data_IF_342904766078
#
_entry.id   IF_342904766078
#
_cell.length_a   1.000
_cell.length_b   1.000
_cell.length_c   1.000
_cell.angle_alpha   90.00
_cell.angle_beta   90.00
_cell.angle_gamma   90.00
#
_symmetry.space_group_name_H-M   'P 1'
#
loop_
_entity.id
_entity.type
_entity.pdbx_description
1 polymer ?
#
# COMPACT_ATOMS: atom_id res chain seq x y z
N UNK A 1 -5.37 -17.41 23.47
CA UNK A 1 -4.45 -17.30 24.96
C UNK A 1 -4.11 -15.90 23.64
N UNK A 2 -3.12 -15.93 22.97
CA UNK A 2 -2.06 -14.35 22.70
C UNK A 2 -2.89 -13.59 22.49
N UNK A 3 -3.79 -14.06 21.19
CA UNK A 3 -4.69 -13.15 20.48
C UNK A 3 -5.18 -11.93 21.37
N UNK A 4 -6.16 -12.57 22.61
CA UNK A 4 -6.64 -12.12 23.60
C UNK A 4 -5.88 -11.36 25.11
N UNK A 5 -4.73 -11.90 25.11
CA UNK A 5 -3.79 -11.11 25.66
C UNK A 5 -3.00 -9.69 24.90
N UNK A 6 -3.11 -9.80 23.40
CA UNK A 6 -2.45 -9.14 22.41
C UNK A 6 -3.63 -7.86 22.23
N UNK A 7 -4.90 -8.30 22.35
CA UNK A 7 -6.04 -7.16 22.50
C UNK A 7 -6.05 -6.55 23.45
N UNK A 8 -5.90 -7.06 24.65
CA UNK A 8 -5.65 -6.62 25.84
C UNK A 8 -4.77 -5.69 26.19
N UNK A 9 -3.81 -5.67 26.03
CA UNK A 9 -2.49 -4.78 25.72
C UNK A 9 -2.58 -3.64 25.08
N UNK A 10 -3.53 -4.18 23.76
CA UNK A 10 -3.68 -2.74 22.58
C UNK A 10 -4.43 -1.52 23.33
N UNK A 11 -5.99 -2.44 23.71
CA UNK A 11 -6.41 -1.29 24.46
C UNK A 11 -5.72 -0.52 25.89
N UNK A 12 -4.88 -1.50 26.76
CA UNK A 12 -4.29 -0.67 28.21
C UNK A 12 -3.26 0.64 27.08
N UNK A 13 -2.55 0.08 26.08
CA UNK A 13 -1.76 1.29 25.35
C UNK A 13 -3.09 2.44 24.88
N UNK A 14 -4.19 2.25 24.15
CA UNK A 14 -5.01 3.43 24.08
C UNK A 14 -5.15 3.93 25.30
N UNK A 15 -5.31 3.25 26.39
CA UNK A 15 -5.90 4.06 27.76
C UNK A 15 -4.19 4.92 28.03
N UNK A 16 -3.47 4.59 27.71
CA UNK A 16 -2.25 5.22 28.02
C UNK A 16 -2.01 6.65 27.25
N UNK A 17 -2.21 6.65 25.89
CA UNK A 17 -2.11 8.23 25.02
C UNK A 17 -3.54 8.39 25.36
N UNK A 18 -4.18 8.19 25.91
CA UNK A 18 -5.68 9.40 26.31
C UNK A 18 -7.16 8.56 25.01
N UNK A 19 -6.81 7.56 24.36
CA UNK A 19 -7.34 6.83 23.48
C UNK A 19 -8.86 5.49 23.28
N UNK A 20 -8.11 5.13 25.03
CA UNK A 20 -8.90 4.14 25.10
C UNK A 20 -9.88 4.73 26.35
N UNK A 21 -10.58 3.15 26.73
CA UNK A 21 -11.51 3.20 27.65
C UNK A 21 -11.59 1.95 28.37
N UNK A 22 -11.13 2.03 29.51
CA UNK A 22 -11.57 0.94 30.50
C UNK A 22 -12.24 -0.16 30.17
N UNK A 23 -13.84 0.01 29.96
CA UNK A 23 -14.63 -0.80 29.51
C UNK A 23 -14.11 -1.16 28.27
N UNK A 24 -13.45 -1.05 27.42
CA UNK A 24 -12.75 -1.87 26.04
C UNK A 24 -12.07 -2.66 26.25
N UNK A 25 -11.76 -3.33 27.55
CA UNK A 25 -10.64 -4.41 28.36
C UNK A 25 -11.17 -5.59 27.63
N UNK A 26 -12.51 -6.11 27.80
CA UNK A 26 -12.97 -6.99 26.73
C UNK A 26 -13.30 -7.40 25.70
N UNK A 27 -13.55 -5.94 24.96
CA UNK A 27 -13.78 -6.17 23.74
C UNK A 27 -12.27 -6.72 22.95
N UNK A 28 -11.33 -5.55 23.37
CA UNK A 28 -10.00 -5.97 22.67
C UNK A 28 -9.79 -7.52 22.88
N UNK A 29 -9.91 -8.56 24.16
CA UNK A 29 -9.88 -9.39 24.11
C UNK A 29 -10.86 -10.61 23.08
N UNK A 30 -12.05 -10.48 23.05
CA UNK A 30 -13.02 -10.91 22.59
C UNK A 30 -12.05 -11.15 21.27
N UNK A 31 -11.74 -9.36 20.49
CA UNK A 31 -11.38 -9.20 19.45
C UNK A 31 -10.30 -10.05 18.84
N UNK A 32 -8.88 -10.22 19.59
CA UNK A 32 -8.03 -10.59 19.83
C UNK A 32 -8.13 -12.94 20.16
N UNK A 33 -9.07 -13.15 20.80
CA UNK A 33 -9.99 -14.48 20.16
C UNK A 33 -9.71 -14.62 18.52
N UNK A 34 -10.69 -14.05 18.35
CA UNK A 34 -11.93 -13.99 17.09
C UNK A 34 -10.58 -14.15 16.22
N UNK A 35 -9.78 -13.06 15.83
CA UNK A 35 -8.99 -12.98 14.53
C UNK A 35 -8.04 -14.03 15.32
N UNK A 36 -7.25 -14.44 16.36
CA UNK A 36 -6.39 -15.87 16.33
C UNK A 36 -7.01 -17.01 15.62
N UNK A 37 -8.40 -17.08 15.77
CA UNK A 37 -9.09 -18.26 15.53
C UNK A 37 -9.41 -18.12 13.38
N UNK A 38 -9.62 -17.11 13.22
CA UNK A 38 -9.86 -16.95 11.91
C UNK A 38 -8.37 -17.03 10.78
N UNK A 39 -7.58 -15.98 11.38
CA UNK A 39 -6.56 -15.68 10.48
C UNK A 39 -5.37 -16.27 11.18
N UNK A 40 -5.04 -17.05 12.29
CA UNK A 40 -3.70 -17.45 12.84
C UNK A 40 -3.47 -18.42 11.78
N UNK A 41 -3.95 -19.51 11.02
CA UNK A 41 -3.24 -20.04 9.92
C UNK A 41 -2.66 -19.69 9.05
N UNK A 42 -2.85 -18.32 9.03
CA UNK A 42 -2.44 -17.82 7.79
C UNK A 42 -1.24 -16.71 8.06
N UNK A 43 -1.53 -16.36 9.59
CA UNK A 43 -0.36 -15.60 10.15
C UNK A 43 0.45 -15.76 10.53
N UNK A 44 1.55 -16.39 9.37
CA UNK A 44 2.93 -17.81 10.01
C UNK A 44 3.39 -16.68 9.66
N UNK A 45 3.97 -15.70 9.97
CA UNK A 45 5.51 -14.81 10.35
C UNK A 45 5.39 -13.04 10.75
N UNK A 46 5.65 -12.86 11.01
CA UNK A 46 5.28 -11.17 12.22
C UNK A 46 4.80 -10.15 11.44
N UNK A 47 5.33 -9.91 9.38
CA UNK A 47 4.78 -9.01 8.61
C UNK A 47 3.29 -9.55 7.96
N UNK A 48 3.32 -11.23 7.21
CA UNK A 48 1.93 -11.63 7.65
C UNK A 48 1.13 -11.20 8.45
N UNK A 49 1.29 -11.61 9.57
CA UNK A 49 1.04 -11.00 10.84
C UNK A 49 0.17 -9.47 11.38
N UNK A 50 0.92 -8.64 10.73
CA UNK A 50 0.71 -7.25 11.02
C UNK A 50 -0.06 -6.63 9.60
N UNK A 51 -0.04 -7.24 8.56
CA UNK A 51 -1.28 -6.89 7.13
C UNK A 51 -2.42 -7.72 7.62
N UNK A 52 -2.31 -8.81 8.13
CA UNK A 52 -3.66 -9.71 8.32
C UNK A 52 -4.61 -9.18 9.18
N UNK A 53 -3.82 -8.44 10.11
CA UNK A 53 -3.95 -7.81 11.31
C UNK A 53 -5.13 -6.43 10.79
N UNK A 54 -4.33 -5.63 9.93
CA UNK A 54 -4.75 -4.06 9.55
C UNK A 54 -6.24 -4.60 9.12
N UNK A 55 -6.16 -5.68 8.07
CA UNK A 55 -7.09 -5.75 7.10
C UNK A 55 -8.18 -6.62 7.99
N UNK A 56 -8.04 -7.33 9.22
CA UNK A 56 -9.15 -7.59 9.74
C UNK A 56 -9.70 -6.69 10.46
N UNK A 57 -8.99 -5.61 10.89
CA UNK A 57 -8.79 -4.32 11.75
C UNK A 57 -9.82 -3.63 10.83
N UNK A 58 -9.79 -3.10 9.23
CA UNK A 58 -10.76 -2.70 8.38
C UNK A 58 -11.85 -3.16 8.38
N UNK A 59 -11.98 -4.24 8.27
CA UNK A 59 -13.14 -5.38 8.03
C UNK A 59 -13.80 -5.57 9.20
N UNK A 60 -13.37 -5.20 10.75
CA UNK A 60 -13.87 -5.12 11.43
C UNK A 60 -14.60 -3.67 11.97
N UNK A 61 -14.28 -2.95 11.65
CA UNK A 61 -14.88 -1.62 11.55
C UNK A 61 -15.48 -1.04 10.66
N UNK A 62 -15.89 -1.46 9.61
CA UNK A 62 -16.95 -2.01 8.62
C UNK A 62 -17.95 -2.44 9.00
N UNK A 63 -17.76 -3.53 9.71
CA UNK A 63 -19.21 -4.37 10.06
C UNK A 63 -19.80 -3.10 11.30
N UNK A 64 -18.40 -2.47 12.20
CA UNK A 64 -19.07 -2.10 13.74
C UNK A 64 -20.17 -0.62 12.96
N UNK A 65 -19.54 0.14 12.13
CA UNK A 65 -20.59 1.35 11.42
C UNK A 65 -21.18 0.79 11.09
N UNK A 66 -21.27 -0.18 9.39
CA UNK A 66 -22.71 -1.09 9.37
C UNK A 66 -23.58 -1.13 9.79
N UNK A 67 -23.36 -1.74 11.19
CA UNK A 67 -24.17 -2.00 12.09
C UNK A 67 -25.11 -0.89 12.63
N UNK A 68 -24.16 -0.34 13.14
CA UNK A 68 -24.26 1.03 13.81
C UNK A 68 -25.32 2.28 13.18
N UNK A 69 -24.56 2.04 11.47
CA UNK A 69 -25.87 2.87 10.65
C UNK A 69 -26.97 2.32 10.06
N UNK A 70 -26.97 1.04 10.21
CA UNK A 70 -28.26 0.47 10.09
C UNK A 70 -29.38 0.63 11.01
N UNK A 71 -28.66 0.11 12.11
CA UNK A 71 -29.70 0.19 13.22
C UNK A 71 -29.88 1.91 13.52
N UNK A 72 -29.14 3.11 13.52
CA UNK A 72 -29.41 4.39 13.88
C UNK A 72 -30.79 4.77 12.85
N UNK A 73 -30.89 4.03 11.50
CA UNK A 73 -31.49 4.26 10.49
C UNK A 73 -33.05 3.63 10.81
N UNK A 74 -33.12 2.64 12.09
CA UNK A 74 -33.97 1.55 12.43
C UNK A 74 -34.64 2.46 13.66
N UNK A 75 -33.44 3.05 13.95
CA UNK A 75 -34.52 3.81 15.14
C UNK A 75 -34.51 5.33 15.16
N UNK A 76 -34.23 5.74 14.21
CA UNK A 76 -34.83 7.21 13.43
C UNK A 76 -33.76 8.09 13.92
N UNK A 77 -32.58 8.21 14.43
CA UNK A 77 -31.21 9.09 14.83
C UNK A 77 -30.57 9.11 13.64
N UNK A 78 -31.07 9.99 12.66
CA UNK A 78 -29.67 10.65 11.56
C UNK A 78 -29.81 12.19 12.09
N UNK A 79 -28.59 12.01 12.80
CA UNK A 79 -27.69 13.34 12.29
C UNK A 79 -26.60 13.02 12.16
N UNK A 80 -26.57 13.46 10.66
CA UNK A 80 -24.66 12.98 10.42
C UNK A 80 -23.77 13.86 10.67
N UNK A 81 -22.95 13.54 12.01
CA UNK A 81 -21.71 14.09 12.42
C UNK A 81 -20.86 13.06 12.07
N UNK A 82 -20.74 12.34 11.20
CA UNK A 82 -19.91 11.78 10.65
C UNK A 82 -18.52 11.67 10.40
N UNK A 83 -17.58 12.15 10.42
CA UNK A 83 -16.20 12.79 10.02
C UNK A 83 -15.73 12.04 11.30
N UNK A 84 -15.78 13.04 12.45
CA UNK A 84 -14.98 12.96 13.64
C UNK A 84 -15.35 11.97 14.87
N UNK A 85 -16.39 11.07 14.43
CA UNK A 85 -16.84 9.91 15.20
C UNK A 85 -16.24 8.84 14.64
N UNK A 86 -16.05 8.64 13.09
CA UNK A 86 -15.50 7.40 12.58
C UNK A 86 -14.08 7.52 12.24
N UNK A 87 -13.09 8.65 12.11
CA UNK A 87 -11.86 8.38 11.89
C UNK A 87 -11.28 8.15 13.57
N UNK A 88 -11.81 8.60 14.77
CA UNK A 88 -10.69 7.70 15.41
C UNK A 88 -11.06 6.47 15.67
N UNK A 89 -12.44 6.13 15.24
CA UNK A 89 -12.48 4.62 15.77
C UNK A 89 -11.64 3.59 14.71
N UNK A 90 -12.02 4.36 13.75
CA UNK A 90 -10.87 3.69 12.44
C UNK A 90 -9.41 3.03 13.12
N UNK A 91 -9.00 4.15 13.42
CA UNK A 91 -7.70 4.07 13.72
C UNK A 91 -7.11 3.24 15.07
N UNK A 92 -8.03 3.59 16.07
CA UNK A 92 -7.99 2.51 17.01
C UNK A 92 -7.99 0.84 16.80
N UNK A 93 -9.30 0.79 16.09
CA UNK A 93 -9.30 -0.76 15.69
C UNK A 93 -7.53 -1.10 15.01
N UNK A 94 -7.40 -0.07 13.94
CA UNK A 94 -5.94 -0.19 13.51
C UNK A 94 -4.48 -0.58 14.47
N UNK A 95 -4.61 0.38 14.91
CA UNK A 95 -3.51 0.46 15.94
C UNK A 95 -3.26 -0.01 17.10
N UNK A 96 -4.56 0.27 18.32
CA UNK A 96 -4.97 -0.44 19.36
C UNK A 96 -5.41 -1.88 19.16
N UNK A 97 -5.72 -2.74 18.08
CA UNK A 97 -6.39 -3.93 18.28
C UNK A 97 -5.74 -5.10 16.94
N UNK A 98 -5.81 -4.81 15.53
CA UNK A 98 -5.11 -4.88 14.36
C UNK A 98 -3.88 -5.17 14.36
N UNK A 99 -2.86 -4.62 14.21
CA UNK A 99 -1.65 -4.21 14.41
C UNK A 99 -0.66 -4.96 15.68
N UNK A 100 -1.61 -4.66 17.25
CA UNK A 100 -0.56 -5.75 17.70
C UNK A 100 -1.05 -7.02 18.17
N UNK A 101 -2.40 -7.23 17.81
CA UNK A 101 -2.73 -8.94 17.83
C UNK A 101 -2.03 -9.99 16.35
N UNK A 102 -2.19 -8.74 15.30
CA UNK A 102 -1.79 -9.14 14.28
C UNK A 102 0.25 -9.66 13.96
N UNK A 103 0.68 -8.47 14.85
CA UNK A 103 2.26 -8.91 15.19
C UNK A 103 2.01 -10.31 15.92
N UNK A 104 1.02 -10.17 17.37
CA UNK A 104 1.40 -11.04 18.43
C UNK A 104 1.47 -12.59 18.12
N UNK A 105 0.03 -12.72 17.07
CA UNK A 105 -0.23 -13.97 16.42
C UNK A 105 0.60 -14.50 15.28
N UNK A 106 1.06 -13.44 14.59
CA UNK A 106 2.73 -14.02 13.35
C UNK A 106 3.63 -14.28 14.14
N UNK A 107 4.15 -13.74 15.25
CA UNK A 107 5.05 -14.03 16.51
C UNK A 107 4.92 -15.25 16.66
N UNK A 108 3.60 -15.81 16.95
CA UNK A 108 3.45 -17.02 17.95
C UNK A 108 3.40 -18.39 16.79
N UNK A 109 3.12 -17.81 15.70
CA UNK A 109 2.60 -18.66 14.64
C UNK A 109 4.16 -19.08 14.26
N UNK A 110 4.94 -18.26 13.97
CA UNK A 110 6.69 -18.68 13.47
C UNK A 110 6.70 -19.85 14.50
N UNK A 111 6.81 -20.17 15.62
CA UNK A 111 6.75 -21.04 16.58
C UNK A 111 6.22 -22.38 16.56
N UNK A 112 5.37 -22.18 15.34
CA UNK A 112 4.46 -23.54 15.56
C UNK A 112 3.98 -24.29 14.24
N UNK A 113 4.71 -23.48 13.11
CA UNK A 113 4.79 -23.70 11.93
C UNK A 113 5.85 -24.88 12.06
N UNK A 114 4.94 -26.15 11.69
CA UNK A 114 5.68 -26.81 11.89
C UNK A 114 6.18 -27.11 10.03
N UNK A 115 7.31 -26.93 9.37
CA UNK A 115 7.74 -27.12 7.94
C UNK A 115 8.69 -26.11 7.48
N UNK A 116 9.44 -26.57 6.91
CA UNK A 116 10.57 -25.16 6.80
C UNK A 116 10.12 -23.78 5.98
N UNK A 117 9.56 -23.08 6.82
CA UNK A 117 9.79 -21.86 6.19
C UNK A 117 11.41 -20.88 5.52
N UNK A 118 11.15 -20.56 4.24
CA UNK A 118 11.82 -19.51 4.24
C UNK A 118 13.05 -19.01 5.06
N UNK A 119 14.08 -19.35 5.44
CA UNK A 119 14.78 -18.81 6.26
C UNK A 119 14.80 -17.33 5.75
N UNK A 120 14.59 -16.18 6.64
CA UNK A 120 14.93 -14.50 6.75
C UNK A 120 16.78 -14.67 6.68
N UNK A 121 17.57 -14.25 5.48
CA UNK A 121 18.64 -13.65 5.37
C UNK A 121 18.29 -12.05 6.80
N UNK A 122 19.39 -11.71 7.53
CA UNK A 122 19.06 -10.57 8.07
C UNK A 122 19.99 -9.18 7.55
N UNK A 123 20.97 -9.54 7.01
CA UNK A 123 21.79 -9.36 6.41
C UNK A 123 21.10 -8.31 4.99
N UNK A 124 20.99 -9.22 4.57
CA UNK A 124 19.85 -8.65 3.23
C UNK A 124 18.25 -7.86 3.26
N UNK A 125 17.90 -8.71 4.40
CA UNK A 125 16.80 -7.63 4.76
C UNK A 125 17.22 -5.96 5.35
N UNK A 126 18.74 -6.15 5.82
CA UNK A 126 18.95 -4.77 6.94
C UNK A 126 19.65 -3.98 5.60
N UNK A 127 20.57 -4.45 4.76
CA UNK A 127 20.86 -3.69 3.77
C UNK A 127 20.12 -2.96 2.63
N UNK A 128 18.74 -3.77 2.03
CA UNK A 128 17.87 -3.85 1.00
C UNK A 128 17.05 -3.01 1.34
N UNK A 129 16.67 -3.23 2.79
CA UNK A 129 15.77 -2.54 3.58
C UNK A 129 16.07 -0.73 3.97
N UNK A 130 17.53 -0.98 4.43
CA UNK A 130 18.32 0.46 4.63
C UNK A 130 18.78 1.37 3.21
N UNK A 131 19.08 0.83 1.74
CA UNK A 131 19.02 1.15 1.36
C UNK A 131 17.63 1.81 0.82
N UNK A 132 16.79 0.68 0.50
CA UNK A 132 15.34 1.84 -0.02
C UNK A 132 14.41 2.49 0.87
N UNK A 133 15.02 2.79 2.23
CA UNK A 133 14.64 3.09 3.04
C UNK A 133 15.40 4.91 3.04
N UNK A 134 16.49 4.92 2.68
CA UNK A 134 17.40 6.54 2.28
C UNK A 134 16.30 6.77 1.08
N UNK A 135 16.39 6.11 -0.11
CA UNK A 135 15.65 7.10 -1.30
C UNK A 135 14.52 7.10 -1.32
N UNK A 136 13.88 6.18 -0.33
CA UNK A 136 12.18 6.66 0.17
C UNK A 136 12.02 7.59 0.86
N UNK A 137 13.01 8.11 1.35
CA UNK A 137 13.08 8.95 2.70
C UNK A 137 13.57 10.18 1.86
N UNK A 138 14.56 10.01 1.02
CA UNK A 138 14.81 11.34 -0.07
C UNK A 138 13.62 11.86 -1.25
N UNK A 139 12.80 10.96 -2.06
CA UNK A 139 11.76 11.37 -2.12
C UNK A 139 10.53 11.89 -1.46
N UNK A 140 10.33 11.39 -0.04
CA UNK A 140 9.68 12.01 0.83
C UNK A 140 10.04 13.68 0.99
N UNK A 141 11.36 13.74 1.33
CA UNK A 141 12.54 14.94 1.71
C UNK A 141 12.04 16.19 0.98
N UNK A 142 12.18 16.00 -0.20
CA UNK A 142 11.83 17.02 -1.16
C UNK A 142 10.52 17.98 -0.74
N UNK A 143 9.44 17.50 -1.01
CA UNK A 143 7.89 18.33 -0.59
C UNK A 143 8.16 18.11 1.21
N UNK A 144 9.01 17.53 2.01
CA UNK A 144 9.00 18.30 3.56
C UNK A 144 9.85 19.39 3.46
N UNK A 145 10.87 19.49 2.40
CA UNK A 145 11.48 20.91 2.15
C UNK A 145 10.75 21.92 1.88
N UNK A 146 9.69 21.64 1.24
CA UNK A 146 8.77 22.74 0.27
C UNK A 146 7.71 23.33 1.79
N UNK A 147 7.46 22.47 2.44
CA UNK A 147 6.38 23.11 3.44
C UNK A 147 6.53 23.18 4.97
N UNK A 148 8.21 23.20 4.84
CA UNK A 148 9.50 23.75 6.11
C UNK A 148 9.36 22.45 7.17
N UNK A 149 9.32 21.19 7.04
CA UNK A 149 8.85 20.71 8.25
C UNK A 149 10.44 19.85 8.99
N UNK A 150 11.26 20.43 8.67
CA UNK A 150 12.38 19.90 9.22
C UNK A 150 12.79 20.59 10.59
N UNK A 151 12.50 21.92 10.67
CA UNK A 151 12.77 22.43 12.24
C UNK A 151 11.56 21.57 13.42
N UNK A 152 10.53 21.23 12.75
CA UNK A 152 9.15 20.39 13.52
C UNK A 152 10.01 18.93 13.88
N UNK A 153 10.77 18.14 12.85
CA UNK A 153 11.50 17.26 12.96
C UNK A 153 12.50 17.14 14.15
N UNK A 154 13.29 18.15 13.73
CA UNK A 154 14.33 18.66 14.72
C UNK A 154 13.81 18.24 16.43
N UNK A 155 12.63 18.76 16.74
CA UNK A 155 12.41 19.65 17.92
C UNK A 155 12.27 17.86 18.68
N UNK A 156 11.70 16.65 17.71
CA UNK A 156 12.20 15.39 18.55
C UNK A 156 13.33 15.20 18.98
N UNK A 157 14.69 15.97 18.92
CA UNK A 157 15.59 15.45 19.96
C UNK A 157 16.17 17.14 20.16
N UNK A 158 15.14 18.24 20.84
CA UNK A 158 15.23 19.19 21.32
C UNK A 158 16.18 20.15 20.57
N UNK A 159 16.00 20.25 19.04
CA UNK A 159 16.91 21.66 18.26
C UNK A 159 15.90 22.03 17.41
N UNK A 160 16.31 23.35 16.69
CA UNK A 160 15.18 23.51 15.83
C UNK A 160 15.71 23.68 14.50
N UNK A 161 17.30 23.25 14.14
CA UNK A 161 18.09 23.20 12.97
C UNK A 161 17.82 22.21 11.98
N UNK A 162 17.35 23.02 11.18
CA UNK A 162 16.88 21.96 9.80
C UNK A 162 18.06 21.33 9.00
N UNK A 163 19.15 21.40 9.42
CA UNK A 163 20.30 20.48 9.15
C UNK A 163 20.13 19.12 9.96
N UNK A 164 19.73 19.20 11.31
CA UNK A 164 19.54 18.45 11.79
C UNK A 164 18.28 16.97 11.97
N UNK A 165 16.64 18.18 11.85
CA UNK A 165 15.65 17.55 11.63
C UNK A 165 15.78 16.61 10.03
N UNK A 166 16.84 17.02 8.79
CA UNK A 166 16.79 16.07 7.74
C UNK A 166 17.79 15.00 8.17
N UNK A 167 18.80 15.07 9.37
CA UNK A 167 19.52 13.87 9.67
C UNK A 167 18.25 13.07 10.31
N UNK A 168 17.59 13.41 11.53
CA UNK A 168 16.47 12.42 11.77
C UNK A 168 15.50 12.12 11.41
N UNK A 169 15.19 13.01 10.20
CA UNK A 169 14.31 12.03 9.19
C UNK A 169 14.51 10.72 8.26
N UNK A 170 16.07 11.36 7.74
CA UNK A 170 16.83 10.25 7.47
C UNK A 170 16.86 8.80 8.55
N UNK A 171 17.41 9.16 9.83
CA UNK A 171 17.51 8.35 10.37
C UNK A 171 16.25 7.38 10.54
N UNK A 172 15.29 8.02 10.75
CA UNK A 172 13.82 7.33 10.54
C UNK A 172 13.47 6.36 9.24
N UNK A 173 13.38 7.04 8.23
CA UNK A 173 13.06 6.19 6.73
C UNK A 173 14.10 4.98 6.62
N UNK A 174 15.79 4.94 7.52
CA UNK A 174 16.38 3.70 7.38
C UNK A 174 15.87 3.05 8.12
N UNK A 175 15.07 3.24 9.97
CA UNK A 175 14.75 2.34 10.53
C UNK A 175 13.54 1.71 10.05
N UNK A 176 12.87 2.32 9.33
CA UNK A 176 11.68 1.88 8.75
C UNK A 176 11.66 1.38 7.54
N UNK A 177 12.72 1.04 6.82
CA UNK A 177 12.93 0.82 5.70
C UNK A 177 14.23 -1.19 6.56
N UNK A 178 14.93 -0.90 7.46
CA UNK A 178 15.01 -1.86 7.63
C UNK A 178 14.00 -2.84 8.28
N UNK A 179 12.80 -2.52 9.12
CA UNK A 179 11.93 -2.84 9.65
C UNK A 179 10.74 -3.69 8.64
N UNK A 180 10.81 -3.03 7.61
CA UNK A 180 10.22 -3.36 6.01
C UNK A 180 10.71 -4.87 5.71
N UNK A 181 12.25 -4.96 6.20
CA UNK A 181 13.42 -5.96 5.14
C UNK A 181 12.68 -7.17 5.83
N UNK A 182 12.79 -6.59 7.11
CA UNK A 182 12.74 -8.15 8.25
C UNK A 182 11.39 -8.19 8.11
N UNK A 183 9.82 -7.58 8.53
CA UNK A 183 9.01 -8.38 8.10
C UNK A 183 8.62 -8.95 6.82
N UNK A 184 9.34 -8.20 5.70
CA UNK A 184 8.40 -8.33 4.13
C UNK A 184 9.60 -9.59 3.62
N UNK A 185 10.63 -9.66 3.71
CA UNK A 185 11.21 -10.64 2.90
C UNK A 185 11.08 -11.62 1.98
N UNK A 186 9.74 -12.67 3.05
CA UNK A 186 9.80 -13.31 2.47
C UNK A 186 7.55 -13.21 1.51
N UNK A 187 7.83 -12.19 1.26
CA UNK A 187 6.19 -11.80 0.83
C UNK A 187 6.70 -10.66 -0.44
N UNK A 188 7.71 -10.28 -0.16
CA UNK A 188 8.00 -9.09 -1.55
C UNK A 188 8.78 -9.71 -2.42
N UNK A 189 8.77 -10.81 -3.29
CA UNK A 189 8.73 -11.25 -4.18
C UNK A 189 9.10 -10.65 -5.87
N UNK A 190 8.18 -10.53 -5.73
CA UNK A 190 8.09 -9.85 -7.13
C UNK A 190 7.94 -8.23 -6.89
N UNK A 191 8.26 -6.85 -8.13
CA UNK A 191 8.49 -5.52 -7.76
C UNK A 191 7.21 -5.19 -7.64
N UNK A 192 6.31 -5.34 -8.24
CA UNK A 192 4.48 -4.70 -8.16
C UNK A 192 4.33 -5.09 -7.17
N UNK A 193 4.26 -6.38 -6.74
CA UNK A 193 3.84 -6.79 -5.29
C UNK A 193 4.97 -5.98 -3.79
N UNK A 194 5.95 -6.19 -3.94
CA UNK A 194 6.62 -5.19 -3.09
C UNK A 194 6.25 -3.49 -3.16
N UNK A 195 5.98 -2.98 -4.44
CA UNK A 195 5.11 -1.83 -4.34
C UNK A 195 4.01 -1.76 -3.27
N UNK A 196 3.31 -2.69 -3.40
CA UNK A 196 2.01 -2.39 -2.46
C UNK A 196 2.10 -2.82 -1.13
N UNK A 197 3.27 -3.63 -0.87
CA UNK A 197 3.48 -4.26 0.29
C UNK A 197 4.55 -2.42 1.11
N UNK A 198 4.98 -1.85 0.46
CA UNK A 198 5.28 -0.78 0.59
C UNK A 198 4.23 0.22 0.99
N UNK A 199 3.23 0.17 0.07
CA UNK A 199 2.26 1.15 0.49
C UNK A 199 1.54 0.91 1.85
N UNK A 200 1.43 -0.42 1.84
CA UNK A 200 0.54 -0.78 3.09
C UNK A 200 1.63 -0.72 4.20
N UNK A 201 2.78 -0.82 4.28
CA UNK A 201 3.55 -0.21 5.70
C UNK A 201 3.91 0.87 5.76
N UNK A 202 3.98 1.93 4.43
CA UNK A 202 3.99 3.75 4.61
C UNK A 202 2.77 4.54 5.14
N UNK A 203 1.57 3.40 4.67
CA UNK A 203 0.15 3.96 5.12
C UNK A 203 0.28 3.39 6.27
N UNK A 204 0.56 2.51 7.12
CA UNK A 204 0.77 2.10 8.56
C UNK A 204 1.58 3.14 9.15
N UNK A 205 2.57 3.60 8.55
CA UNK A 205 3.88 4.40 9.19
C UNK A 205 3.34 6.15 9.43
N UNK A 206 1.93 6.24 8.63
CA UNK A 206 1.60 7.23 8.55
C UNK A 206 0.64 7.36 9.85
N UNK A 207 -0.27 6.31 10.05
CA UNK A 207 -1.62 6.27 11.41
C UNK A 207 -0.74 5.95 12.56
N UNK A 208 0.83 5.30 12.66
CA UNK A 208 1.72 5.19 13.44
C UNK A 208 2.33 6.21 13.86
N UNK A 209 3.61 6.45 12.93
CA UNK A 209 4.36 7.61 13.03
C UNK A 209 4.20 9.25 13.15
N UNK A 210 3.35 9.97 11.96
CA UNK A 210 2.96 11.29 11.81
C UNK A 210 1.57 11.42 12.31
N UNK A 211 0.38 10.40 12.32
CA UNK A 211 -0.57 10.46 13.35
C UNK A 211 -0.53 10.34 14.82
N UNK A 212 0.35 9.72 15.30
CA UNK A 212 0.43 9.33 16.73
C UNK A 212 1.97 9.42 17.46
N UNK A 213 2.92 8.70 16.82
CA UNK A 213 4.18 9.02 17.39
C UNK A 213 4.73 10.29 17.52
N UNK A 214 4.41 11.14 16.41
CA UNK A 214 5.38 12.30 15.75
C UNK A 214 4.48 13.18 17.13
N UNK A 215 2.86 13.27 17.26
CA UNK A 215 2.54 14.41 18.21
C UNK A 215 2.65 13.83 19.79
N UNK A 216 3.36 12.77 20.09
CA UNK A 216 3.23 12.10 21.48
C UNK A 216 4.45 12.57 22.09
N UNK A 217 6.31 12.41 20.89
CA UNK A 217 6.91 12.63 21.11
C UNK A 217 7.20 14.01 21.42
N UNK A 218 6.68 14.85 20.53
CA UNK A 218 6.39 16.73 20.60
C UNK A 218 5.71 16.78 22.05
N UNK A 219 4.92 16.33 22.69
CA UNK A 219 4.99 16.44 24.14
C UNK A 219 2.72 17.22 24.28
N UNK A 220 2.73 16.67 22.39
CA UNK A 220 1.05 17.51 22.20
C UNK A 220 0.19 16.11 22.73
N UNK A 221 -0.82 16.45 22.50
CA UNK A 221 -2.11 15.81 22.53
C UNK A 221 -2.28 14.28 21.44
N UNK A 222 -2.17 13.17 21.53
CA UNK A 222 -2.53 12.53 20.24
C UNK A 222 -4.26 12.72 19.85
N UNK A 223 -4.35 13.48 18.88
CA UNK A 223 -5.50 13.49 18.53
C UNK A 223 -6.00 12.90 17.10
N UNK A 224 -7.29 12.36 16.79
CA UNK A 224 -7.32 11.11 15.46
C UNK A 224 -8.78 11.78 14.91
N UNK A 225 -8.75 12.86 15.19
CA UNK A 225 -9.92 13.73 14.65
C UNK A 225 -10.20 14.13 13.30
N UNK A 226 -11.39 14.25 12.07
CA UNK A 226 -11.41 14.29 10.73
C UNK A 226 -10.22 16.04 10.58
N UNK A 227 -10.56 16.86 11.71
CA UNK A 227 -10.01 18.19 11.24
C UNK A 227 -7.86 17.43 11.28
N UNK A 228 -7.50 16.59 12.87
CA UNK A 228 -5.98 16.53 12.53
C UNK A 228 -5.73 15.40 11.12
N UNK A 229 -6.77 14.45 10.91
CA UNK A 229 -6.66 14.01 9.78
C UNK A 229 -6.28 14.58 8.13
N UNK A 230 -7.34 15.67 7.90
CA UNK A 230 -6.67 16.60 7.30
C UNK A 230 -5.63 17.72 6.78
N UNK A 231 -5.60 18.06 7.93
CA UNK A 231 -4.07 18.74 8.01
C UNK A 231 -3.24 18.21 7.88
N UNK A 232 -3.19 16.66 7.83
CA UNK A 232 -2.08 15.61 7.34
C UNK A 232 -2.57 14.84 5.88
N UNK A 233 -2.85 15.85 5.28
CA UNK A 233 -3.40 14.61 3.99
C UNK A 233 -1.86 14.67 3.28
N UNK A 234 -1.29 16.12 3.34
CA UNK A 234 0.23 15.75 2.55
C UNK A 234 1.02 14.85 2.98
N UNK A 235 0.99 14.83 4.74
CA UNK A 235 1.97 13.54 4.94
C UNK A 235 1.50 12.77 4.80
N UNK A 236 -0.10 12.18 4.33
CA UNK A 236 -0.66 10.95 4.03
C UNK A 236 0.01 10.55 2.62
N UNK A 237 0.12 11.76 2.17
CA UNK A 237 0.45 11.30 0.16
C UNK A 237 2.17 10.84 0.05
N UNK A 238 2.23 11.97 1.22
CA UNK A 238 4.32 11.40 1.45
C UNK A 238 4.23 10.16 1.47
N UNK A 239 4.01 9.91 3.00
CA UNK A 239 3.95 8.10 3.36
C UNK A 239 3.82 7.05 2.24
N UNK A 240 2.26 7.17 1.13
CA UNK A 240 1.90 6.53 0.21
C UNK A 240 3.23 6.23 -0.80
N UNK A 241 4.11 7.37 -1.15
CA UNK A 241 4.70 7.82 -1.98
C UNK A 241 6.16 6.87 -1.54
N UNK A 242 6.42 7.80 -0.47
CA UNK A 242 7.60 6.60 0.16
C UNK A 242 7.26 5.37 0.54
N UNK A 243 6.57 4.54 0.30
CA UNK A 243 6.04 3.16 0.55
C UNK A 243 6.30 2.56 -0.37
N UNK A 244 5.86 3.16 -1.32
CA UNK A 244 5.85 2.47 -2.67
C UNK A 244 6.97 2.44 -3.08
N UNK A 245 7.84 3.35 -3.11
CA UNK A 245 9.17 3.89 -3.82
C UNK A 245 10.38 2.59 -2.36
N UNK A 246 10.04 2.72 -1.34
CA UNK A 246 10.63 1.46 -0.59
C UNK A 246 10.50 0.28 -0.95
N UNK A 247 9.13 -0.33 -1.04
CA UNK A 247 8.52 -1.47 -1.53
C UNK A 247 9.44 -1.95 -3.04
N UNK A 248 9.31 -1.31 -4.27
CA UNK A 248 10.16 -1.22 -5.74
C UNK A 248 11.66 -1.22 -5.41
N UNK A 249 11.80 -0.29 -4.42
CA UNK A 249 13.74 -0.24 -4.38
C UNK A 249 14.29 -1.51 -3.37
N UNK A 250 13.41 -2.03 -2.28
CA UNK A 250 13.47 -3.19 -1.82
C UNK A 250 14.06 -4.66 -2.54
N UNK A 251 12.73 -4.53 -3.77
CA UNK A 251 13.27 -5.32 -4.59
C UNK A 251 13.98 -5.39 -5.56
N UNK A 252 14.64 -4.48 -5.71
CA UNK A 252 15.27 -4.35 -6.70
C UNK A 252 16.70 -4.63 -6.21
N UNK A 253 16.94 -4.17 -5.18
CA UNK A 253 18.24 -4.09 -4.08
C UNK A 253 17.89 -6.08 -3.80
N UNK A 254 17.09 -6.46 -3.27
CA UNK A 254 17.15 -8.06 -3.04
C UNK A 254 16.78 -8.96 -4.22
N UNK A 255 16.96 -8.36 -5.56
CA UNK A 255 16.65 -9.22 -6.31
C UNK A 255 18.08 -9.27 -6.86
N UNK A 256 18.81 -8.22 -7.05
CA UNK A 256 20.17 -7.85 -7.65
C UNK A 256 20.80 -8.61 -6.38
N UNK A 257 21.33 -8.73 -5.73
CA UNK A 257 21.57 -9.56 -4.41
C UNK A 257 21.43 -10.86 -4.71
N UNK A 258 20.16 -11.84 -4.96
CA UNK A 258 20.13 -12.97 -5.57
C UNK A 258 20.61 -12.90 -6.60
N UNK A 259 20.60 -12.34 -7.46
CA UNK A 259 21.13 -12.83 -8.92
C UNK A 259 22.90 -12.89 -8.83
N UNK A 260 23.45 -11.81 -7.67
CA UNK A 260 24.96 -11.53 -7.89
C UNK A 260 25.43 -13.05 -7.18
N UNK A 261 24.65 -13.11 -5.74
CA UNK A 261 25.21 -13.78 -4.86
C UNK A 261 25.09 -15.37 -5.07
N UNK A 262 23.31 -15.46 -5.68
CA UNK A 262 23.08 -16.86 -5.33
C UNK A 262 22.94 -17.57 -6.90
N UNK A 263 21.84 -16.95 -7.76
CA UNK A 263 21.25 -16.72 -9.18
C UNK A 263 23.04 -17.13 -10.45
N UNK A 264 24.39 -16.19 -9.94
CA UNK A 264 24.89 -16.39 -10.69
C UNK A 264 25.71 -18.03 -11.06
N UNK A 265 25.19 -18.75 -10.38
CA UNK A 265 25.86 -19.76 -10.24
C UNK A 265 24.62 -20.91 -11.49
N UNK A 266 26.16 -21.36 -12.42
CA UNK A 266 25.59 -22.28 -13.86
C UNK A 266 24.68 -22.83 -13.88
N UNK A 267 24.61 -23.77 -12.90
CA UNK A 267 23.30 -24.75 -12.33
C UNK A 267 22.13 -24.34 -12.30
N UNK A 268 21.83 -23.10 -12.11
CA UNK A 268 20.34 -22.29 -11.93
C UNK A 268 20.03 -22.21 -12.98
N UNK A 269 20.76 -22.25 -14.50
CA UNK A 269 20.63 -21.33 -15.53
C UNK A 269 18.44 -21.88 -15.75
N UNK A 270 17.97 -20.82 -16.18
CA UNK A 270 16.07 -21.38 -17.06
C UNK A 270 16.27 -21.42 -18.23
N UNK A 271 15.97 -22.54 -18.28
CA UNK A 271 15.27 -23.28 -19.77
C UNK A 271 14.83 -22.02 -20.98
N UNK A 272 13.99 -20.82 -20.38
CA UNK A 272 13.49 -19.73 -21.10
C UNK A 272 14.47 -18.88 -21.25
N UNK A 273 14.67 -18.14 -22.34
CA UNK A 273 15.10 -17.22 -22.51
C UNK A 273 14.79 -16.14 -21.84
N UNK A 274 15.15 -15.03 -21.18
CA UNK A 274 14.76 -14.13 -20.61
C UNK A 274 13.92 -12.83 -21.27
N UNK A 275 14.76 -12.62 -22.55
CA UNK A 275 14.29 -11.62 -23.55
C UNK A 275 12.65 -12.02 -24.00
N UNK A 276 12.08 -13.41 -24.04
CA UNK A 276 11.08 -13.65 -24.60
C UNK A 276 10.37 -13.53 -23.97
N UNK A 277 10.10 -13.74 -22.25
CA UNK A 277 9.94 -13.67 -21.13
C UNK A 277 9.32 -12.53 -20.98
N UNK A 278 10.37 -10.77 -21.23
CA UNK A 278 10.14 -10.02 -21.48
C UNK A 278 8.63 -8.95 -22.10
N UNK A 279 9.46 -9.99 -23.42
CA UNK A 279 8.85 -9.12 -24.22
C UNK A 279 7.29 -9.75 -24.27
N UNK A 280 7.11 -11.06 -23.97
CA UNK A 280 5.58 -11.15 -24.10
C UNK A 280 4.69 -10.90 -22.78
N UNK A 281 5.36 -10.16 -21.59
CA UNK A 281 4.82 -9.46 -20.52
C UNK A 281 4.77 -8.04 -21.00
N UNK A 282 5.59 -7.33 -21.38
CA UNK A 282 5.43 -5.77 -22.41
C UNK A 282 4.24 -5.93 -23.09
N UNK A 283 3.98 -7.33 -24.39
CA UNK A 283 3.03 -7.34 -25.37
C UNK A 283 1.68 -7.27 -24.73
N UNK A 284 1.13 -8.12 -23.43
CA UNK A 284 0.15 -8.11 -22.61
C UNK A 284 0.06 -7.27 -21.78
N UNK A 285 0.85 -6.45 -21.14
CA UNK A 285 0.65 -5.46 -20.38
C UNK A 285 0.19 -3.99 -21.39
N UNK A 286 0.83 -3.77 -22.18
CA UNK A 286 0.68 -3.31 -23.70
C UNK A 286 -0.58 -2.99 -24.14
N UNK A 287 -1.31 -4.53 -24.63
CA UNK A 287 -2.79 -4.35 -25.00
C UNK A 287 -4.18 -4.33 -23.68
N UNK A 288 -3.49 -4.82 -22.47
CA UNK A 288 -4.41 -4.89 -21.43
C UNK A 288 -4.62 -3.59 -20.85
N UNK A 289 -3.66 -2.50 -21.01
CA UNK A 289 -4.04 -1.00 -20.80
C UNK A 289 -4.30 -0.28 -22.17
N UNK A 290 -4.46 -1.21 -22.88
CA UNK A 290 -4.93 -0.28 -24.27
C UNK A 290 -6.69 -0.38 -23.62
N UNK A 291 -7.21 -1.34 -23.15
CA UNK A 291 -8.42 -1.71 -22.75
C UNK A 291 -8.60 -0.43 -21.79
N UNK A 292 -7.81 -0.34 -20.33
CA UNK A 292 -8.20 0.64 -19.43
C UNK A 292 -8.26 1.57 -19.66
N UNK A 293 -6.93 2.20 -20.79
CA UNK A 293 -6.80 3.59 -21.27
C UNK A 293 -8.09 3.78 -21.71
N UNK A 294 -8.67 3.15 -23.13
CA UNK A 294 -10.27 3.43 -23.65
C UNK A 294 -10.83 3.97 -22.24
N UNK A 295 -11.50 2.95 -21.26
CA UNK A 295 -12.32 3.27 -20.57
C UNK A 295 -12.20 4.58 -19.90
N UNK A 296 -10.53 4.87 -19.11
CA UNK A 296 -10.30 6.06 -18.94
C UNK A 296 -10.03 7.57 -19.60
N UNK A 297 -9.86 7.17 -20.82
CA UNK A 297 -9.87 8.54 -21.46
C UNK A 297 -11.41 8.84 -21.70
N UNK A 298 -12.77 7.70 -22.13
CA UNK A 298 -14.15 7.93 -22.37
C UNK A 298 -14.31 8.67 -21.29
N UNK A 299 -14.17 7.98 -19.54
CA UNK A 299 -14.37 9.56 -18.36
C UNK A 299 -13.79 10.46 -18.87
N UNK A 300 -12.61 10.92 -18.69
CA UNK A 300 -11.91 12.08 -19.16
C UNK A 300 -12.80 12.79 -20.73
N UNK A 301 -13.20 12.25 -21.70
CA UNK A 301 -13.69 12.98 -22.46
C UNK A 301 -15.40 13.59 -21.91
N UNK A 302 -15.89 12.71 -20.83
CA UNK A 302 -16.79 13.29 -20.29
C UNK A 302 -16.78 14.18 -19.90
N UNK A 303 -16.05 14.32 -18.53
CA UNK A 303 -15.40 15.41 -17.44
C UNK A 303 -15.08 16.15 -18.17
N UNK A 304 -14.15 16.18 -19.34
CA UNK A 304 -13.88 17.47 -19.81
C UNK A 304 -11.85 17.68 -19.57
N UNK A 305 -11.48 16.71 -18.88
CA UNK A 305 -9.82 16.65 -18.11
C UNK A 305 -9.44 16.58 -19.62
N UNK A 306 -9.68 16.02 -20.65
CA UNK A 306 -8.54 15.70 -21.64
C UNK A 306 -7.70 16.93 -22.19
N UNK A 307 -8.35 18.10 -22.00
CA UNK A 307 -7.44 19.63 -22.05
C UNK A 307 -6.42 19.29 -21.46
N UNK A 308 -6.49 18.99 -20.15
CA UNK A 308 -5.31 19.55 -19.21
C UNK A 308 -4.33 18.10 -19.36
N UNK A 309 -5.00 17.21 -19.97
CA UNK A 309 -3.85 16.12 -20.36
C UNK A 309 -2.97 16.55 -21.70
N UNK A 310 -3.67 17.34 -22.46
CA UNK A 310 -3.08 17.78 -23.77
C UNK A 310 -1.70 19.05 -23.27
N UNK A 311 -2.34 19.67 -22.57
CA UNK A 311 -1.36 20.81 -21.85
C UNK A 311 0.05 19.82 -21.92
N UNK A 312 0.43 18.61 -21.51
CA UNK A 312 1.68 18.23 -21.23
C UNK A 312 2.43 18.54 -22.34
N UNK A 313 2.27 18.60 -23.75
CA UNK A 313 2.74 18.98 -25.26
C UNK A 313 2.22 20.40 -25.22
N UNK A 314 1.89 21.30 -24.92
CA UNK A 314 1.75 22.48 -24.80
C UNK A 314 0.21 22.57 -25.97
N UNK A 315 -0.33 21.48 -26.07
CA UNK A 315 -1.86 21.53 -27.09
C UNK A 315 -3.28 21.75 -26.36
N UNK A 316 -3.95 22.53 -26.19
CA UNK A 316 -5.02 22.42 -26.05
C UNK A 316 -6.12 22.10 -26.58
N UNK A 317 -6.15 20.82 -26.57
CA UNK A 317 -6.66 20.07 -27.92
C UNK A 317 -7.53 18.81 -26.98
N UNK A 318 -8.93 18.69 -26.94
CA UNK A 318 -9.79 17.13 -26.50
C UNK A 318 -9.29 16.13 -27.04
N UNK A 319 -9.02 16.13 -28.20
CA UNK A 319 -8.51 14.83 -29.29
C UNK A 319 -6.65 14.70 -28.94
N UNK A 320 -6.12 15.65 -28.61
CA UNK A 320 -4.43 15.53 -28.24
C UNK A 320 -4.81 14.60 -27.09
N UNK A 321 -5.25 15.66 -26.13
CA UNK A 321 -5.20 14.82 -24.84
C UNK A 321 -5.53 13.62 -25.06
N UNK A 322 -6.68 13.23 -25.61
CA UNK A 322 -7.15 11.42 -25.80
C UNK A 322 -5.78 10.59 -26.47
N UNK A 323 -5.06 11.11 -27.50
CA UNK A 323 -4.17 10.50 -27.90
C UNK A 323 -2.73 10.62 -26.65
N UNK A 324 -2.47 11.50 -25.79
CA UNK A 324 -1.57 11.79 -25.29
C UNK A 324 -1.79 10.35 -24.02
N UNK A 325 -3.37 10.95 -23.46
CA UNK A 325 -3.79 9.60 -22.60
C UNK A 325 -3.39 8.11 -23.04
N UNK A 326 -3.74 8.19 -24.13
CA UNK A 326 -4.14 6.53 -24.82
C UNK A 326 -1.50 5.82 -24.78
N UNK A 327 -1.25 7.08 -25.35
CA UNK A 327 0.11 7.10 -25.29
C UNK A 327 0.99 6.65 -23.97
N UNK A 328 0.70 7.62 -22.85
CA UNK A 328 0.73 7.30 -21.34
C UNK A 328 0.27 5.68 -21.25
N UNK A 329 -1.01 5.82 -21.24
CA UNK A 329 -1.82 4.26 -20.26
C UNK A 329 -0.76 3.19 -21.02
N UNK A 330 -0.70 3.47 -22.52
CA UNK A 330 -0.06 2.68 -23.19
C UNK A 330 1.75 2.16 -22.34
N UNK A 331 2.02 3.16 -21.84
CA UNK A 331 3.53 3.21 -21.56
C UNK A 331 3.54 2.29 -19.75
N UNK A 332 1.98 3.16 -18.90
CA UNK A 332 2.19 2.31 -18.04
C UNK A 332 1.75 1.11 -17.78
N UNK A 333 0.77 0.81 -19.11
CA UNK A 333 0.37 -0.78 -18.62
C UNK A 333 1.34 -1.82 -19.21
N UNK A 334 2.90 -1.25 -19.94
CA UNK A 334 3.90 -2.45 -19.60
C UNK A 334 4.60 -2.45 -18.87
N UNK A 335 4.33 -1.38 -17.85
CA UNK A 335 5.14 -1.50 -15.84
C UNK A 335 3.97 -2.64 -15.55
N UNK A 336 3.17 -2.17 -15.92
CA UNK A 336 2.05 -3.18 -15.39
C UNK A 336 2.09 -5.15 -15.44
N UNK A 337 2.67 -5.12 -17.13
CA UNK A 337 3.06 -6.47 -17.09
C UNK A 337 4.46 -6.82 -16.51
N UNK A 338 5.77 -5.92 -16.69
CA UNK A 338 6.66 -6.24 -15.76
C UNK A 338 6.40 -6.52 -14.55
N UNK A 339 5.87 -5.78 -13.55
CA UNK A 339 5.32 -5.78 -12.26
C UNK A 339 4.91 -6.65 -11.81
N UNK A 340 3.79 -7.05 -12.23
CA UNK A 340 2.73 -7.80 -11.59
C UNK A 340 2.23 -9.44 -12.26
N UNK A 341 3.23 -10.22 -13.29
CA UNK A 341 3.24 -10.88 -13.72
C UNK A 341 3.23 -12.02 -12.53
N UNK A 342 2.52 -13.38 -12.79
CA UNK A 342 2.15 -14.52 -12.12
C UNK A 342 1.70 -13.94 -10.50
N UNK A 343 1.19 -12.97 -10.03
CA UNK A 343 0.55 -12.05 -9.12
C UNK A 343 -0.86 -13.14 -8.67
N UNK A 344 -1.58 -13.14 -10.32
CA UNK A 344 -2.88 -13.05 -9.70
C UNK A 344 -3.43 -14.56 -10.25
N UNK A 345 -4.50 -15.13 -9.35
CA UNK A 345 -4.70 -17.06 -9.62
C UNK A 345 -5.90 -16.29 -9.77
N UNK A 346 -7.07 -15.69 -9.96
CA UNK A 346 -8.84 -15.74 -10.54
C UNK A 346 -8.41 -14.14 -11.39
N UNK A 347 -9.79 -13.87 -12.17
CA UNK A 347 -10.42 -13.11 -12.35
C UNK A 347 -10.45 -12.01 -11.62
N UNK A 348 -10.89 -12.11 -10.64
CA UNK A 348 -11.01 -11.32 -9.14
C UNK A 348 -9.58 -10.49 -8.48
N UNK A 349 -8.78 -11.52 -8.55
CA UNK A 349 -7.56 -11.35 -7.94
C UNK A 349 -6.63 -10.00 -9.06
N UNK A 350 -6.42 -10.76 -9.87
CA UNK A 350 -6.17 -9.88 -11.40
C UNK A 350 -7.03 -8.21 -11.47
N UNK A 351 -8.36 -8.15 -11.01
CA UNK A 351 -9.08 -6.74 -10.96
C UNK A 351 -8.40 -5.92 -9.59
N UNK A 352 -8.26 -6.79 -8.34
CA UNK A 352 -7.97 -5.98 -7.29
C UNK A 352 -6.44 -5.63 -7.22
N UNK A 353 -4.92 -6.47 -7.86
CA UNK A 353 -4.24 -6.18 -8.28
C UNK A 353 -4.11 -4.67 -9.10
N UNK A 354 -4.86 -4.94 -10.05
CA UNK A 354 -5.48 -3.59 -10.98
C UNK A 354 -6.06 -2.85 -10.26
N UNK A 355 -7.05 -2.52 -8.93
CA UNK A 355 -7.26 -1.52 -8.36
C UNK A 355 -5.75 -0.62 -7.58
N UNK A 356 -5.52 -1.55 -6.66
CA UNK A 356 -4.35 -1.32 -6.31
C UNK A 356 -3.14 -0.22 -7.04
N UNK A 357 -2.88 -1.08 -8.19
CA UNK A 357 -1.93 -0.22 -9.21
C UNK A 357 -2.65 1.06 -9.85
N UNK A 358 -3.81 1.38 -9.90
CA UNK A 358 -4.64 2.21 -10.30
C UNK A 358 -4.70 3.31 -9.46
N UNK A 359 -4.91 3.04 -7.77
CA UNK A 359 -4.50 3.55 -6.70
C UNK A 359 -3.16 4.42 -6.66
N UNK A 360 -1.97 3.94 -6.66
CA UNK A 360 -0.36 3.95 -7.09
C UNK A 360 -0.32 4.82 -8.10
N UNK A 361 -1.08 4.69 -9.27
CA UNK A 361 -0.89 6.22 -10.78
C UNK A 361 -1.39 7.00 -9.94
N UNK A 362 -2.73 7.13 -9.23
CA UNK A 362 -3.32 8.24 -8.59
C UNK A 362 -2.33 9.44 -7.47
N UNK A 363 -1.63 8.57 -6.52
CA UNK A 363 -0.54 8.88 -6.23
C UNK A 363 0.60 9.83 -6.69
N UNK A 364 0.55 8.91 -7.49
CA UNK A 364 2.10 9.28 -8.33
C UNK A 364 2.09 9.70 -9.88
N UNK A 365 1.18 9.36 -10.27
CA UNK A 365 1.07 10.05 -11.67
C UNK A 365 -0.02 11.35 -11.14
N UNK A 366 -1.00 11.22 -11.00
CA UNK A 366 -1.91 12.25 -10.58
C UNK A 366 -1.81 13.10 -9.73
N UNK A 367 -1.67 13.26 -8.74
CA UNK A 367 -1.08 13.79 -7.30
C UNK A 367 0.19 14.37 -7.27
N UNK A 368 1.18 13.91 -7.79
CA UNK A 368 2.52 13.67 -7.94
C UNK A 368 3.22 14.35 -9.49
N UNK A 369 3.56 13.27 -10.49
CA UNK A 369 3.92 13.71 -11.79
C UNK A 369 3.23 14.28 -12.32
N UNK A 370 2.17 14.51 -12.66
CA UNK A 370 1.35 15.20 -13.47
C UNK A 370 1.17 16.86 -13.51
N UNK A 371 1.25 17.39 -11.84
CA UNK A 371 1.58 19.01 -11.54
C UNK A 371 2.80 18.77 -11.64
N UNK A 372 3.75 18.26 -11.19
CA UNK A 372 5.05 18.91 -11.49
C UNK A 372 5.81 18.58 -12.99
N UNK A 373 5.10 17.83 -13.95
CA UNK A 373 5.61 17.43 -15.56
C UNK A 373 4.75 18.98 -16.18
N UNK A 374 4.13 20.00 -15.56
CA UNK A 374 3.22 20.77 -15.76
C UNK A 374 4.01 22.28 -15.44
N UNK A 375 5.12 21.84 -14.14
CA UNK A 375 5.98 22.68 -13.70
C UNK A 375 5.12 23.86 -12.21
N UNK A 376 4.01 22.88 -12.00
CA UNK A 376 2.77 23.15 -11.01
C UNK A 376 3.34 22.52 -9.33
N UNK A 377 3.22 23.41 -8.25
CA UNK A 377 2.80 22.47 -6.93
C UNK A 377 2.48 21.51 -7.07
N UNK A 378 2.92 20.16 -6.27
CA UNK A 378 2.36 18.65 -6.01
C UNK A 378 0.85 18.85 -5.55
N UNK A 379 0.01 18.28 -6.03
CA UNK A 379 -1.44 17.99 -5.37
C UNK A 379 -1.68 17.63 -4.06
N UNK A 380 -0.71 17.52 -3.33
CA UNK A 380 -0.68 16.97 -2.12
C UNK A 380 -1.53 17.95 -0.43
N UNK A 381 -2.11 18.97 -1.02
CA UNK A 381 -2.72 19.62 0.03
C UNK A 381 -4.17 19.29 -0.13
N UNK A 382 -5.25 19.49 1.41
CA UNK A 382 -6.04 18.83 0.73
C UNK A 382 -7.08 19.52 -0.36
N UNK A 383 -7.01 20.46 -0.50
CA UNK A 383 -7.55 21.78 -1.81
C UNK A 383 -7.67 20.58 -2.64
N UNK A 384 -6.06 20.97 -3.36
CA UNK A 384 -5.17 19.95 -4.71
C UNK A 384 -6.18 18.49 -4.80
N UNK A 385 -6.13 18.33 -3.26
CA UNK A 385 -6.31 16.55 -3.75
C UNK A 385 -8.16 16.36 -4.19
N UNK A 386 -8.93 17.67 -3.12
CA UNK A 386 -10.52 17.35 -3.62
C UNK A 386 -10.46 17.45 -5.15
N UNK A 387 -9.80 18.54 -5.59
CA UNK A 387 -10.20 18.96 -6.92
C UNK A 387 -9.42 17.55 -7.99
N UNK A 388 -8.83 17.03 -7.14
CA UNK A 388 -8.25 15.52 -8.40
C UNK A 388 -9.21 14.39 -7.76
N UNK A 389 -9.82 14.47 -7.40
CA UNK A 389 -10.66 13.44 -5.92
C UNK A 389 -11.38 12.58 -7.32
N UNK A 390 -12.01 13.18 -8.69
CA UNK A 390 -13.04 12.46 -8.98
C UNK A 390 -12.49 11.81 -10.40
N UNK A 391 -10.64 12.13 -10.59
CA UNK A 391 -9.60 11.69 -11.62
C UNK A 391 -9.18 9.88 -10.85
N UNK A 392 -9.40 10.08 -9.37
CA UNK A 392 -9.62 8.61 -8.74
C UNK A 392 -10.56 7.55 -9.24
N UNK A 393 -11.79 7.42 -9.48
CA UNK A 393 -12.67 6.54 -9.83
C UNK A 393 -11.76 6.25 -11.62
N UNK A 394 -11.41 6.84 -12.43
CA UNK A 394 -10.88 6.69 -13.63
C UNK A 394 -9.47 5.92 -13.47
N UNK A 395 -8.74 6.11 -12.57
CA UNK A 395 -7.24 5.28 -12.42
C UNK A 395 -8.07 3.92 -11.97
N UNK A 396 -8.45 4.02 -10.74
CA UNK A 396 -9.34 2.93 -10.46
C UNK A 396 -10.20 1.70 -11.49
N UNK A 397 -10.59 2.77 -12.28
CA UNK A 397 -10.93 1.97 -13.67
C UNK A 397 -10.32 1.62 -14.64
N UNK A 398 -8.61 1.78 -14.67
CA UNK A 398 -7.96 1.88 -15.60
C UNK A 398 -7.37 0.62 -15.04
N UNK A 399 -6.90 0.94 -13.89
CA UNK A 399 -6.28 -0.36 -13.09
C UNK A 399 -6.78 -1.86 -13.16
N UNK A 400 -8.01 -1.58 -12.75
CA UNK A 400 -8.88 -3.20 -12.41
C UNK A 400 -9.16 -3.50 -14.39
N UNK A 401 -9.36 -2.88 -14.63
CA UNK A 401 -9.43 -3.11 -16.49
C UNK A 401 -8.39 -3.65 -16.86
N UNK A 402 -7.11 -3.02 -16.81
CA UNK A 402 -5.83 -3.55 -17.14
C UNK A 402 -5.36 -4.56 -16.59
N UNK A 403 -5.76 -4.43 -14.89
CA UNK A 403 -5.51 -6.27 -14.34
C UNK A 403 -6.04 -7.84 -14.42
N UNK A 404 -7.49 -7.07 -15.09
CA UNK A 404 -8.03 -8.31 -14.98
C UNK A 404 -7.67 -8.76 -16.73
N UNK A 405 -8.15 -8.00 -17.95
CA UNK A 405 -7.65 -7.86 -19.53
C UNK A 405 -5.93 -8.86 -19.04
N UNK A 406 -5.28 -8.62 -18.32
CA UNK A 406 -3.59 -8.96 -18.52
C UNK A 406 -3.68 -10.47 -17.62
N UNK A 407 -4.69 -10.77 -16.58
CA UNK A 407 -4.89 -11.89 -16.16
C UNK A 407 -5.60 -13.17 -17.22
N UNK A 408 -6.34 -12.26 -17.79
CA UNK A 408 -6.90 -13.21 -19.22
C UNK A 408 -6.07 -13.86 -20.16
N UNK A 409 -5.41 -12.95 -20.55
CA UNK A 409 -3.67 -13.42 -21.30
C UNK A 409 -3.16 -14.27 -21.01
N UNK A 410 -2.25 -13.51 -19.81
CA UNK A 410 -1.77 -14.43 -19.08
C UNK A 410 -2.24 -16.05 -19.31
N UNK A 411 -3.65 -16.32 -18.28
CA UNK A 411 -4.62 -17.09 -18.07
C UNK A 411 -4.51 -18.16 -20.00
N UNK A 412 -4.54 -17.42 -21.43
CA UNK A 412 -4.58 -18.09 -22.19
C UNK A 412 -3.53 -18.67 -22.88
N UNK A 413 -2.01 -18.19 -22.48
CA UNK A 413 -0.99 -18.38 -23.09
C UNK A 413 -0.76 -19.90 -22.37
N UNK A 414 -0.79 -19.85 -20.52
CA UNK A 414 -0.86 -20.64 -19.60
C UNK A 414 -1.03 -21.81 -20.30
N UNK A 415 -2.14 -21.98 -20.97
CA UNK A 415 -3.10 -23.27 -21.28
C UNK A 415 -2.28 -23.85 -22.20
N UNK A 416 -2.02 -23.06 -23.40
CA UNK A 416 -0.83 -23.29 -24.14
C UNK A 416 0.46 -23.83 -23.95
N UNK A 417 1.47 -23.09 -22.64
CA UNK A 417 2.09 -23.68 -22.12
C UNK A 417 2.14 -24.92 -21.34
N UNK A 418 1.36 -25.27 -20.91
CA UNK A 418 0.84 -26.50 -20.08
C UNK A 418 0.98 -27.88 -21.29
N UNK A 419 1.13 -27.69 -22.21
CA UNK A 419 0.70 -28.73 -23.32
C UNK A 419 2.27 -29.38 -23.21
N UNK A 420 3.22 -28.35 -22.42
CA UNK A 420 4.60 -29.77 -22.17
C UNK A 420 5.10 -29.78 -21.03
N UNK A 421 4.92 -30.96 -20.43
CA UNK A 421 5.56 -30.93 -19.32
C UNK A 421 6.62 -30.55 -18.32
N UNK A 422 8.15 -29.97 -19.20
CA UNK A 422 8.80 -29.16 -18.62
C UNK A 422 8.63 -28.25 -18.14
N UNK A 423 7.72 -27.32 -18.36
CA UNK A 423 6.91 -26.20 -18.11
C UNK A 423 6.24 -25.65 -17.24
N UNK A 424 5.00 -26.69 -16.83
CA UNK A 424 3.76 -26.93 -15.77
C UNK A 424 4.48 -26.68 -14.59
N UNK A 425 5.84 -27.28 -14.05
CA UNK A 425 6.67 -27.15 -12.60
C UNK A 425 6.76 -26.45 -12.26
N UNK A 426 7.39 -25.58 -13.09
CA UNK A 426 8.08 -24.09 -12.74
C UNK A 426 7.29 -23.15 -13.11
N UNK A 427 6.59 -23.65 -13.95
CA UNK A 427 5.57 -22.33 -14.08
C UNK A 427 4.61 -22.03 -12.70
N UNK A 428 3.99 -23.29 -11.69
CA UNK A 428 3.48 -23.25 -10.70
C UNK A 428 4.00 -22.90 -9.61
N UNK A 429 5.43 -22.96 -9.75
CA UNK A 429 6.08 -22.47 -8.20
C UNK A 429 6.61 -20.76 -8.13
N UNK A 430 6.42 -20.66 -9.42
CA UNK A 430 6.04 -18.80 -9.80
C UNK A 430 4.96 -17.55 -9.53
N UNK A 431 3.87 -18.73 -9.19
CA UNK A 431 2.81 -18.10 -9.35
C UNK A 431 2.55 -17.79 -7.14
N UNK A 432 1.82 -16.98 -7.44
CA UNK A 432 1.12 -16.39 -5.98
C UNK A 432 0.00 -17.43 -5.92
N UNK A 433 -0.24 -18.23 -4.84
CA UNK A 433 -0.73 -18.90 -4.06
C UNK A 433 -2.12 -18.60 -3.27
N UNK A 434 -3.24 -19.04 -3.51
CA UNK A 434 -4.64 -18.61 -2.49
C UNK A 434 -4.08 -18.94 -1.10
N UNK A 435 -4.60 -17.97 0.21
CA UNK A 435 -3.69 -17.85 1.21
C UNK A 435 -2.91 -16.95 1.79
N UNK A 436 -2.03 -16.19 0.94
CA UNK A 436 -1.42 -15.50 1.39
C UNK A 436 -1.85 -14.19 2.00
N UNK A 437 -1.11 -13.20 2.81
CA UNK A 437 -1.68 -11.74 3.08
C UNK A 437 -2.52 -10.83 1.55
N UNK A 438 -2.18 -11.31 0.78
CA UNK A 438 -2.72 -10.27 0.09
C UNK A 438 -4.51 -9.46 0.22
N UNK A 439 -4.71 -10.47 0.01
CA UNK A 439 -6.38 -9.88 0.17
C UNK A 439 -6.78 -9.18 1.51
N UNK A 440 -5.69 -9.30 2.41
CA UNK A 440 -6.04 -8.13 3.59
C UNK A 440 -5.02 -6.82 3.27
N UNK A 441 -4.10 -7.02 2.58
CA UNK A 441 -3.28 -6.19 2.12
C UNK A 441 -4.13 -5.33 1.51
N UNK A 442 -4.94 -5.60 0.11
CA UNK A 442 -6.05 -5.42 -0.37
C UNK A 442 -7.12 -4.05 0.05
N UNK A 443 -7.69 -4.99 1.42
CA UNK A 443 -8.81 -5.19 2.14
C UNK A 443 -8.44 -3.44 3.33
N UNK A 444 -6.88 -3.49 3.33
CA UNK A 444 -6.14 -2.22 4.37
C UNK A 444 -6.01 -1.21 2.99
N UNK A 445 -5.51 -1.27 2.39
CA UNK A 445 -5.00 -0.23 1.46
C UNK A 445 -6.00 0.81 0.53
N UNK A 446 -7.15 -0.16 -0.06
CA UNK A 446 -8.39 -0.01 -0.55
C UNK A 446 -9.09 0.40 0.80
N UNK A 447 -9.45 0.16 1.59
CA UNK A 447 -10.29 0.17 2.74
C UNK A 447 -10.25 1.71 3.12
N UNK A 448 -8.28 1.83 4.03
CA UNK A 448 -7.89 3.23 4.73
C UNK A 448 -7.80 4.15 3.39
N UNK A 449 -7.26 3.89 1.80
CA UNK A 449 -7.45 4.92 1.43
C UNK A 449 -8.31 5.72 0.66
N UNK A 450 -9.21 4.72 0.76
CA UNK A 450 -10.88 5.30 0.03
C UNK A 450 -11.57 5.85 1.70
N UNK A 451 -11.32 5.39 2.82
CA UNK A 451 -12.27 6.12 3.85
C UNK A 451 -11.28 7.51 4.13
N UNK A 452 -9.86 7.60 4.13
CA UNK A 452 -9.37 8.87 3.86
C UNK A 452 -10.03 9.84 3.22
N UNK A 453 -10.22 9.52 1.62
CA UNK A 453 -10.22 10.26 0.69
C UNK A 453 -11.93 10.20 0.69
N UNK A 454 -12.73 9.63 1.16
CA UNK A 454 -13.70 9.64 1.17
C UNK A 454 -14.46 10.99 2.09
N UNK A 455 -13.82 10.45 3.70
CA UNK A 455 -15.05 11.07 4.84
C UNK A 455 -13.96 12.13 4.86
N UNK A 456 -12.63 12.89 4.27
CA UNK A 456 -12.23 13.79 5.01
C UNK A 456 -11.90 14.99 3.21
N UNK A 457 -12.16 14.63 2.57
CA UNK A 457 -12.41 15.37 0.98
C UNK A 457 -13.70 15.65 1.02
#
# INVERSE_FOLDING_TARGET
>A
MIGGSAGLLGVLWLIGIGQGRVYWLPLGVLYGIVVTVVIGSRATDPGRGLIWGLGTGVLAWVLSVGTFLSLSSLLGFVELTTVDTHVPTLIRILLGLGAPVGLAVGLWQTRRTDGPLEPIDPVRALFAGGIAGVVGGWGFSIWMADVGMFPLVAELVGTTSPGLGRLVHFLIAVFIGVTFGLLFQRDARGHGSSMTWGLAYGLFWWLLGGLTLFPFFLGSTVTWTGAAVSGQLGSFVGHAVYGILLGVLYSIVDRTWLTLFYESDPLNRSVTAPGITVLQRTGWGLLASLVGGLIFGGIMWTTGDLVAVAELVGQPSPTVGFLVHIAISAIIGVTYGQLYCYESWTVGSGVAWGFLYGLIWWFVGALTLFPALLGAPLAWSGTAMAAAFPSLIGHLAYGGATGGVFYLLERRQRKWGRLHPRFTDRERDRRRTAGTPAPAAWLFILGLGMFVLVVVL
#
